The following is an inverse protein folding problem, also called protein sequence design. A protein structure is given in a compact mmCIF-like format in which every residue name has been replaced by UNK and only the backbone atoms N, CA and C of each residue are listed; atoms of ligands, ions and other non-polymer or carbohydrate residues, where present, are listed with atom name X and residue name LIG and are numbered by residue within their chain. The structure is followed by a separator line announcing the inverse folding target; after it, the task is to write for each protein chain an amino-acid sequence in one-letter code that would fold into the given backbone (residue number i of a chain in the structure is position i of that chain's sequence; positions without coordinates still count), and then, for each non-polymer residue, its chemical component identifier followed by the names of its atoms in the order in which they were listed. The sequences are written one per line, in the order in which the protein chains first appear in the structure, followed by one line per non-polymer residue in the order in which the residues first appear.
data_IF_646476541982
#
_entry.id   IF_646476541982
#
_cell.length_a   1.000
_cell.length_b   1.000
_cell.length_c   1.000
_cell.angle_alpha   90.00
_cell.angle_beta   90.00
_cell.angle_gamma   90.00
#
_symmetry.space_group_name_H-M   'P 1'
#
loop_
_entity.id
_entity.type
_entity.pdbx_description
1 polymer ?
#
# COMPACT_ATOMS: atom_id res chain seq x y z
N UNK A 1 34.72 32.27 47.03
CA UNK A 1 33.06 32.28 47.09
C UNK A 1 33.04 30.75 48.69
N UNK A 2 32.24 31.45 49.39
CA UNK A 2 31.75 30.77 50.64
C UNK A 2 31.33 29.22 50.68
N UNK A 3 31.84 28.38 51.35
CA UNK A 3 31.00 26.86 51.16
C UNK A 3 29.41 27.24 50.92
N UNK A 4 28.85 28.29 51.89
CA UNK A 4 27.35 28.47 52.35
C UNK A 4 26.34 28.99 51.40
N UNK A 5 27.42 29.70 50.09
CA UNK A 5 26.97 30.66 49.38
C UNK A 5 26.48 29.62 48.19
N UNK A 6 27.85 28.88 47.70
CA UNK A 6 27.44 27.49 46.67
C UNK A 6 26.33 26.41 47.51
N UNK A 7 26.21 25.88 48.86
CA UNK A 7 25.06 25.12 48.86
C UNK A 7 23.76 25.85 48.58
N UNK A 8 23.59 27.05 48.79
CA UNK A 8 22.66 27.86 48.82
C UNK A 8 21.98 28.28 47.21
N UNK A 9 22.87 28.58 46.32
CA UNK A 9 23.10 28.48 44.87
C UNK A 9 22.59 26.95 44.42
N UNK A 10 23.05 26.04 44.53
CA UNK A 10 22.80 24.23 44.65
C UNK A 10 21.08 23.95 44.55
N UNK A 11 21.02 24.38 45.98
CA UNK A 11 19.69 24.06 46.26
C UNK A 11 18.67 24.78 45.63
N UNK A 12 18.83 26.14 45.18
CA UNK A 12 18.00 27.02 44.45
C UNK A 12 17.95 26.78 43.16
N UNK A 13 18.73 26.17 42.54
CA UNK A 13 18.79 25.36 41.08
C UNK A 13 17.89 24.02 41.38
N UNK A 14 18.12 23.11 42.04
CA UNK A 14 17.31 22.16 42.57
C UNK A 14 16.01 22.20 42.48
N UNK A 15 15.38 23.19 42.93
CA UNK A 15 14.14 23.93 43.31
C UNK A 15 13.61 24.59 42.13
N UNK A 16 14.23 24.80 41.32
CA UNK A 16 13.68 25.60 40.22
C UNK A 16 13.75 23.92 38.78
N UNK A 17 14.07 23.14 39.30
CA UNK A 17 14.05 22.05 38.36
C UNK A 17 12.65 21.07 38.61
N UNK A 18 12.84 20.92 40.00
CA UNK A 18 10.80 20.73 40.75
C UNK A 18 10.30 21.36 39.85
N UNK A 19 9.86 22.66 40.07
CA UNK A 19 8.80 23.17 39.94
C UNK A 19 9.04 23.11 38.70
N UNK A 20 9.73 22.97 37.61
CA UNK A 20 9.72 22.69 35.66
C UNK A 20 9.07 21.74 35.47
N UNK A 21 9.54 20.56 36.85
CA UNK A 21 8.57 18.64 36.27
C UNK A 21 7.64 18.86 36.64
N UNK A 22 7.21 19.97 37.64
CA UNK A 22 5.99 19.87 38.22
C UNK A 22 4.50 20.41 37.28
N UNK A 23 5.09 21.09 36.53
CA UNK A 23 4.16 22.34 35.45
C UNK A 23 3.98 21.40 34.48
N UNK A 24 4.56 20.41 34.09
CA UNK A 24 4.89 19.07 32.63
C UNK A 24 4.16 18.06 33.21
N UNK A 25 3.80 17.82 34.33
CA UNK A 25 3.04 16.40 34.56
C UNK A 25 1.59 16.61 35.02
N UNK A 26 1.57 17.34 34.58
CA UNK A 26 -0.18 17.62 34.65
C UNK A 26 -1.20 17.89 33.37
N UNK A 27 -0.71 17.49 32.08
CA UNK A 27 -1.87 17.14 31.24
C UNK A 27 -1.74 15.60 30.95
N UNK A 28 -2.77 15.22 32.03
CA UNK A 28 -3.64 14.02 31.16
C UNK A 28 -4.93 13.95 31.33
N UNK A 29 -5.93 13.49 30.11
CA UNK A 29 -6.69 13.20 30.29
C UNK A 29 -8.33 14.23 30.10
N UNK A 30 -8.66 14.62 29.35
CA UNK A 30 -9.97 15.02 29.66
C UNK A 30 -10.99 13.86 29.07
N UNK A 31 -11.33 13.74 30.20
CA UNK A 31 -13.04 13.13 30.76
C UNK A 31 -13.70 12.70 29.73
N UNK A 32 -14.09 11.52 30.09
CA UNK A 32 -15.40 10.94 29.58
C UNK A 32 -16.29 11.39 30.21
N UNK A 33 -17.46 11.72 29.87
CA UNK A 33 -18.79 12.11 30.48
C UNK A 33 -19.37 11.10 30.39
N UNK A 34 -20.00 9.82 31.14
CA UNK A 34 -21.13 9.62 31.06
C UNK A 34 -22.24 9.78 30.93
N UNK A 35 -23.32 9.56 29.79
CA UNK A 35 -24.47 10.20 30.20
C UNK A 35 -25.73 8.74 29.54
N UNK A 36 -26.00 7.89 30.49
CA UNK A 36 -26.65 7.23 30.43
C UNK A 36 -28.37 8.11 30.37
N UNK A 37 -28.44 8.00 28.83
CA UNK A 37 -29.96 8.84 28.42
C UNK A 37 -30.82 7.05 27.40
N UNK A 38 -32.01 7.02 28.36
CA UNK A 38 -33.07 6.23 27.92
C UNK A 38 -33.14 5.98 26.36
N UNK A 39 -33.11 5.52 25.67
CA UNK A 39 -33.59 4.85 23.61
C UNK A 39 -35.41 5.32 24.12
N UNK A 40 -35.34 6.52 23.81
CA UNK A 40 -36.43 6.75 23.36
C UNK A 40 -36.22 7.30 21.38
N UNK A 41 -36.95 6.07 20.79
CA UNK A 41 -36.73 6.25 19.44
C UNK A 41 -37.63 7.38 18.91
N UNK A 42 -36.73 8.42 18.95
CA UNK A 42 -37.35 9.70 17.79
C UNK A 42 -37.58 10.06 16.45
N UNK A 43 -38.00 9.41 15.44
CA UNK A 43 -38.15 9.30 14.15
C UNK A 43 -37.11 10.38 13.67
N UNK A 44 -36.61 10.75 12.49
CA UNK A 44 -35.46 11.34 12.41
C UNK A 44 -36.48 12.77 11.43
N UNK A 45 -36.99 13.61 11.54
CA UNK A 45 -36.66 15.18 11.24
C UNK A 45 -35.93 15.21 10.08
N UNK A 46 -36.53 15.48 9.07
CA UNK A 46 -36.47 15.98 7.99
C UNK A 46 -35.59 17.49 8.04
N UNK A 47 -34.50 17.65 7.62
CA UNK A 47 -33.50 18.85 7.74
C UNK A 47 -33.54 19.45 6.20
N UNK A 48 -34.52 20.12 6.26
CA UNK A 48 -34.53 21.10 5.37
C UNK A 48 -33.54 21.64 4.88
N UNK A 49 -32.19 20.88 4.17
CA UNK A 49 -31.19 22.04 3.83
C UNK A 49 -31.53 22.43 2.53
N UNK A 50 -31.45 24.14 3.13
CA UNK A 50 -31.30 24.76 1.45
C UNK A 50 -29.98 24.88 0.70
N UNK A 51 -30.34 24.25 -0.45
CA UNK A 51 -28.95 24.07 -1.75
C UNK A 51 -28.32 25.65 -1.74
N UNK A 52 -27.10 25.42 -1.11
CA UNK A 52 -25.90 26.26 -1.49
C UNK A 52 -25.95 26.28 -2.73
N UNK A 53 -25.13 27.23 -3.28
CA UNK A 53 -25.42 27.03 -5.42
C UNK A 53 -24.00 26.60 -5.16
N UNK A 54 -23.47 25.55 -6.20
CA UNK A 54 -22.15 24.64 -7.50
C UNK A 54 -21.37 23.45 -6.04
N UNK A 55 -22.59 23.05 -6.23
CA UNK A 55 -21.98 21.06 -5.79
C UNK A 55 -21.49 20.60 -7.12
N UNK A 56 -20.03 20.40 -6.91
CA UNK A 56 -19.66 19.64 -8.06
C UNK A 56 -20.14 17.97 -7.93
N UNK A 57 -20.06 17.99 -8.85
CA UNK A 57 -20.75 16.30 -9.37
C UNK A 57 -19.65 15.24 -9.31
N UNK A 58 -19.75 14.68 -7.70
CA UNK A 58 -19.11 13.22 -7.70
C UNK A 58 -19.77 12.36 -6.40
N UNK A 59 -19.12 11.39 -6.99
CA UNK A 59 -19.54 10.29 -5.81
C UNK A 59 -19.16 10.48 -4.22
N UNK A 60 -20.74 9.77 -3.73
CA UNK A 60 -20.42 10.41 -2.28
C UNK A 60 -20.06 9.05 -1.66
N UNK A 61 -20.65 7.93 -2.07
CA UNK A 61 -20.29 6.47 -1.05
C UNK A 61 -20.05 5.26 -1.83
N UNK A 62 -19.57 4.42 -1.91
CA UNK A 62 -19.98 2.83 -2.25
C UNK A 62 -20.20 1.91 -1.66
N UNK A 63 -20.72 0.83 -1.97
CA UNK A 63 -21.42 -0.60 -1.68
C UNK A 63 -20.64 -1.57 -2.57
N UNK A 64 -20.19 -2.56 -2.29
CA UNK A 64 -19.32 -2.83 -1.13
C UNK A 64 -18.16 -1.36 -0.91
N UNK A 65 -17.51 -0.99 0.67
CA UNK A 65 -16.39 0.15 0.42
C UNK A 65 -15.45 -0.36 0.36
N UNK A 66 -14.51 0.62 -0.03
CA UNK A 66 -13.25 0.22 -0.45
C UNK A 66 -12.68 -0.43 0.34
N UNK A 67 -11.70 -1.30 -0.28
CA UNK A 67 -11.02 -2.91 0.56
C UNK A 67 -11.79 -3.28 1.48
N UNK A 68 -13.05 -3.68 1.10
CA UNK A 68 -13.95 -4.23 2.46
C UNK A 68 -13.64 -5.55 2.17
N UNK A 69 -13.99 -6.70 2.49
CA UNK A 69 -13.44 -7.89 3.09
C UNK A 69 -14.96 -8.73 2.85
N UNK A 70 -14.63 -10.17 2.73
CA UNK A 70 -15.64 -11.10 3.20
C UNK A 70 -17.63 -10.83 2.42
N UNK A 71 -16.95 -10.07 1.18
CA UNK A 71 -18.39 -9.25 1.12
C UNK A 71 -19.07 -10.78 -0.17
N UNK A 72 -20.42 -10.76 0.49
CA UNK A 72 -21.28 -11.68 -0.21
C UNK A 72 -21.45 -12.01 -1.83
N UNK A 73 -21.11 -13.35 -2.35
CA UNK A 73 -21.47 -13.41 -3.51
C UNK A 73 -22.54 -13.00 -4.35
N UNK A 74 -23.38 -12.69 -3.84
CA UNK A 74 -24.80 -12.34 -4.33
C UNK A 74 -24.81 -10.51 -4.71
N UNK A 75 -23.68 -9.66 -4.08
CA UNK A 75 -23.33 -8.82 -3.83
C UNK A 75 -23.89 -7.83 -4.71
N UNK A 76 -24.69 -6.47 -4.73
CA UNK A 76 -24.71 -5.43 -5.78
C UNK A 76 -23.50 -4.57 -5.65
N UNK A 77 -23.28 -3.60 -6.78
CA UNK A 77 -22.60 -2.72 -6.15
C UNK A 77 -22.99 -1.71 -6.29
N UNK A 78 -23.31 -1.05 -5.29
CA UNK A 78 -24.04 0.31 -5.34
C UNK A 78 -23.25 2.00 -5.41
N UNK A 79 -23.16 2.51 -6.28
CA UNK A 79 -22.44 3.52 -6.40
C UNK A 79 -23.67 5.35 -6.35
N UNK A 80 -23.12 6.01 -4.83
CA UNK A 80 -23.89 6.91 -4.82
C UNK A 80 -23.99 8.21 -4.99
N UNK A 81 -23.68 9.34 -5.81
CA UNK A 81 -23.84 10.43 -6.20
C UNK A 81 -24.57 12.03 -5.42
N UNK A 82 -24.08 12.93 -5.03
CA UNK A 82 -24.04 14.06 -4.80
C UNK A 82 -25.81 14.61 -5.57
N UNK A 83 -25.95 14.47 -7.01
CA UNK A 83 -26.77 14.31 -7.90
C UNK A 83 -27.43 13.43 -8.58
N UNK A 84 -28.68 13.14 -9.39
CA UNK A 84 -28.92 11.88 -10.31
C UNK A 84 -27.90 11.85 -10.80
N UNK A 85 -27.43 10.33 -10.97
CA UNK A 85 -26.33 10.56 -12.35
C UNK A 85 -27.32 9.93 -13.47
N UNK A 86 -26.61 9.67 -14.69
CA UNK A 86 -27.14 9.22 -16.20
C UNK A 86 -25.73 8.53 -16.61
N UNK A 87 -26.65 7.30 -16.96
CA UNK A 87 -25.49 6.28 -17.34
C UNK A 87 -24.96 6.34 -19.03
N UNK A 88 -25.53 7.22 -19.23
CA UNK A 88 -24.73 7.53 -20.79
C UNK A 88 -23.56 8.73 -20.22
N UNK A 89 -23.05 9.62 -19.28
CA UNK A 89 -22.20 10.03 -18.81
C UNK A 89 -20.53 9.32 -17.96
N UNK A 90 -21.89 8.06 -17.48
CA UNK A 90 -20.85 7.12 -16.77
C UNK A 90 -20.14 6.18 -17.42
N UNK A 91 -19.28 5.71 -16.92
CA UNK A 91 -17.80 4.42 -17.84
C UNK A 91 -17.40 3.62 -16.26
N UNK A 92 -18.10 2.55 -16.20
CA UNK A 92 -17.93 1.08 -15.36
C UNK A 92 -17.03 0.39 -15.60
N UNK A 93 -15.76 0.17 -15.13
CA UNK A 93 -15.12 -1.13 -15.61
C UNK A 93 -14.59 -2.27 -14.19
N UNK A 94 -14.79 -3.38 -14.40
CA UNK A 94 -14.64 -4.05 -13.21
C UNK A 94 -13.40 -5.16 -13.87
N UNK A 95 -12.66 -5.45 -12.92
CA UNK A 95 -11.99 -6.67 -12.99
C UNK A 95 -11.16 -7.24 -11.83
N UNK A 96 -11.70 -8.73 -11.69
CA UNK A 96 -12.49 -9.49 -12.70
C UNK A 96 -13.37 -9.28 -13.50
N UNK A 97 -13.17 -9.43 -14.94
CA UNK A 97 -14.95 -9.19 -15.80
C UNK A 97 -15.58 -9.66 -15.36
N UNK A 98 -17.06 -9.22 -14.68
CA UNK A 98 -18.49 -9.48 -14.88
C UNK A 98 -19.31 -9.32 -16.09
N UNK A 99 -20.14 -9.96 -16.37
CA UNK A 99 -21.50 -9.71 -17.13
C UNK A 99 -22.66 -8.91 -16.23
N UNK A 100 -23.16 -8.00 -16.14
CA UNK A 100 -23.49 -7.23 -15.23
C UNK A 100 -24.45 -6.66 -16.15
N UNK A 101 -25.81 -5.88 -15.54
CA UNK A 101 -26.74 -5.23 -15.62
C UNK A 101 -26.58 -3.44 -14.93
N UNK A 102 -27.16 -2.30 -15.21
CA UNK A 102 -26.77 -1.10 -14.86
C UNK A 102 -28.39 -0.63 -14.54
N UNK A 103 -28.62 -0.11 -13.39
CA UNK A 103 -29.59 0.58 -13.17
C UNK A 103 -29.66 1.83 -12.14
N UNK A 104 -30.38 2.88 -12.64
CA UNK A 104 -30.54 4.31 -11.52
C UNK A 104 -31.72 4.42 -10.60
N UNK A 105 -31.36 4.40 -9.15
CA UNK A 105 -32.50 4.81 -8.44
C UNK A 105 -32.27 5.81 -7.93
N UNK A 106 -32.82 6.96 -8.07
CA UNK A 106 -32.30 8.56 -7.50
C UNK A 106 -31.21 8.77 -7.96
N UNK A 107 -30.35 9.30 -6.39
CA UNK A 107 -28.93 9.19 -6.84
C UNK A 107 -27.88 8.00 -6.83
N UNK A 108 -28.48 6.95 -7.03
CA UNK A 108 -27.73 5.53 -6.93
C UNK A 108 -27.67 4.86 -8.04
N UNK A 109 -26.34 4.44 -8.74
CA UNK A 109 -26.41 3.32 -10.06
C UNK A 109 -25.46 2.41 -9.20
N UNK A 110 -26.58 1.38 -9.86
CA UNK A 110 -26.49 -0.14 -9.18
C UNK A 110 -25.92 -0.95 -9.98
N UNK A 111 -24.96 -1.83 -10.27
CA UNK A 111 -24.31 -2.65 -10.85
C UNK A 111 -24.32 -3.94 -10.46
N UNK A 112 -25.73 -4.50 -10.96
CA UNK A 112 -26.04 -6.00 -10.50
C UNK A 112 -25.20 -6.99 -11.99
N UNK A 113 -24.92 -7.68 -10.87
CA UNK A 113 -24.17 -9.02 -11.40
C UNK A 113 -25.47 -9.60 -12.14
N UNK A 114 -24.87 -10.25 -13.12
CA UNK A 114 -25.93 -11.50 -13.72
C UNK A 114 -26.04 -13.05 -13.23
N UNK A 115 -24.65 -13.38 -12.62
CA UNK A 115 -24.42 -14.52 -11.86
C UNK A 115 -23.41 -13.82 -10.47
N UNK A 116 -23.61 -14.88 -9.42
CA UNK A 116 -22.70 -15.16 -8.40
C UNK A 116 -21.49 -14.49 -8.54
N UNK A 117 -20.66 -13.45 -7.73
CA UNK A 117 -19.54 -13.56 -7.66
C UNK A 117 -18.31 -14.35 -7.84
N UNK A 118 -17.21 -14.48 -7.95
CA UNK A 118 -16.22 -15.84 -8.04
C UNK A 118 -15.94 -15.52 -6.60
N UNK A 119 -15.65 -16.96 -5.87
CA UNK A 119 -15.34 -16.74 -4.01
C UNK A 119 -13.78 -16.42 -3.73
N UNK A 120 -13.98 -15.45 -2.80
CA UNK A 120 -12.25 -15.40 -2.14
C UNK A 120 -11.69 -14.21 -3.62
N UNK A 121 -12.14 -13.85 -4.73
CA UNK A 121 -11.47 -12.77 -5.58
C UNK A 121 -12.00 -11.57 -4.96
N UNK A 122 -10.70 -10.69 -5.40
CA UNK A 122 -10.41 -9.16 -5.63
C UNK A 122 -10.68 -8.79 -6.73
N UNK A 123 -11.93 -8.08 -6.32
CA UNK A 123 -12.22 -7.38 -7.64
C UNK A 123 -12.10 -5.82 -7.73
N UNK A 124 -11.55 -4.92 -8.59
CA UNK A 124 -11.02 -3.52 -8.88
C UNK A 124 -12.22 -3.23 -9.72
N UNK A 125 -12.78 -2.09 -8.99
CA UNK A 125 -13.28 -1.53 -10.62
C UNK A 125 -13.44 0.24 -10.43
N UNK A 126 -13.94 0.56 -11.78
CA UNK A 126 -13.34 2.25 -12.20
C UNK A 126 -14.52 2.98 -12.35
N UNK A 127 -14.74 3.75 -11.70
CA UNK A 127 -16.07 4.73 -11.96
C UNK A 127 -15.16 5.99 -12.81
N UNK A 128 -15.66 6.39 -13.86
CA UNK A 128 -15.50 7.46 -14.61
C UNK A 128 -16.36 8.02 -15.50
N UNK A 129 -16.35 9.44 -15.88
CA UNK A 129 -16.85 10.03 -16.13
C UNK A 129 -16.87 10.12 -17.55
N UNK A 130 -17.72 10.20 -18.86
CA UNK A 130 -17.06 10.51 -19.81
C UNK A 130 -17.08 12.27 -20.67
N UNK A 131 -17.91 12.35 -20.00
CA UNK A 131 -18.24 14.01 -20.79
C UNK A 131 -17.47 15.12 -19.89
N UNK A 132 -17.08 14.55 -18.70
CA UNK A 132 -16.20 15.58 -17.52
C UNK A 132 -14.63 15.46 -17.29
N UNK A 133 -14.39 16.32 -17.17
CA UNK A 133 -12.74 16.52 -16.56
C UNK A 133 -13.02 16.58 -15.31
N UNK A 134 -13.21 15.32 -14.49
CA UNK A 134 -13.41 15.10 -13.22
C UNK A 134 -12.41 13.76 -13.48
N UNK A 135 -11.65 13.64 -12.34
CA UNK A 135 -10.90 12.24 -11.96
C UNK A 135 -11.75 10.34 -11.76
N UNK A 136 -10.76 9.65 -12.55
CA UNK A 136 -11.53 8.66 -11.62
C UNK A 136 -11.87 7.72 -10.87
N UNK A 137 -12.49 7.30 -10.07
CA UNK A 137 -12.62 6.84 -8.84
C UNK A 137 -12.25 5.25 -9.28
N UNK A 138 -11.49 4.53 -8.55
CA UNK A 138 -10.84 3.25 -7.85
C UNK A 138 -11.56 2.92 -6.84
N UNK A 139 -12.04 1.29 -6.90
CA UNK A 139 -12.16 1.07 -5.52
C UNK A 139 -11.90 -0.78 -5.73
N UNK A 140 -11.82 -1.40 -4.59
CA UNK A 140 -11.72 -2.94 -4.83
C UNK A 140 -12.53 -3.17 -3.26
N UNK A 141 -12.75 -4.37 -3.78
CA UNK A 141 -13.03 -5.28 -2.69
C UNK A 141 -12.87 -6.94 -2.45
N UNK A 142 -12.43 -7.52 -1.38
CA UNK A 142 -12.69 -8.87 -1.74
C UNK A 142 -13.61 -9.73 -1.15
N UNK A 143 -14.32 -10.80 -2.00
CA UNK A 143 -15.77 -11.82 -1.66
C UNK A 143 -15.12 -12.76 -0.78
N UNK A 144 -16.24 -13.17 -0.36
CA UNK A 144 -15.81 -14.26 0.65
C UNK A 144 -15.49 -15.97 0.03
N UNK A 145 -15.23 -16.80 0.82
CA UNK A 145 -14.55 -17.84 0.40
C UNK A 145 -13.01 -18.16 0.14
N UNK A 146 -12.47 -18.90 -0.72
CA UNK A 146 -11.10 -19.22 -0.79
C UNK A 146 -10.30 -19.38 -2.39
N UNK A 147 -9.77 -18.29 -2.53
CA UNK A 147 -9.07 -17.67 -3.56
C UNK A 147 -9.23 -19.03 -4.32
N UNK A 148 -9.85 -19.76 -5.86
CA UNK A 148 -9.08 -21.11 -6.19
C UNK A 148 -7.85 -20.18 -7.06
N UNK A 149 -6.90 -20.93 -6.87
CA UNK A 149 -5.39 -20.66 -7.42
C UNK A 149 -5.85 -20.37 -8.97
N UNK A 150 -5.39 -19.47 -9.41
CA UNK A 150 -4.88 -19.49 -10.99
C UNK A 150 -3.87 -20.46 -11.46
N UNK A 151 -4.45 -21.13 -12.34
CA UNK A 151 -3.07 -22.19 -12.15
C UNK A 151 -2.04 -21.40 -13.39
N UNK A 152 -0.38 -21.38 -12.55
CA UNK A 152 0.60 -21.16 -13.23
C UNK A 152 0.82 -20.87 -14.79
N UNK A 153 0.25 -19.75 -15.95
CA UNK A 153 0.41 -19.93 -16.78
C UNK A 153 1.20 -20.29 -17.66
N UNK A 154 2.48 -20.14 -16.64
CA UNK A 154 3.88 -20.34 -17.29
C UNK A 154 4.28 -21.74 -17.48
N UNK A 155 4.64 -22.27 -18.73
CA UNK A 155 5.42 -23.42 -19.18
C UNK A 155 5.91 -24.03 -18.08
N UNK A 156 6.07 -25.08 -17.50
CA UNK A 156 7.07 -26.23 -16.64
C UNK A 156 8.39 -25.78 -16.90
N UNK A 157 9.41 -24.96 -16.23
CA UNK A 157 10.25 -24.90 -16.79
C UNK A 157 10.89 -23.41 -17.08
N UNK A 158 9.63 -22.45 -17.34
CA UNK A 158 9.99 -21.53 -18.11
C UNK A 158 10.78 -20.27 -17.10
N UNK A 159 10.60 -20.34 -16.03
CA UNK A 159 11.55 -19.58 -14.93
C UNK A 159 12.82 -20.36 -15.03
N UNK A 160 12.78 -21.22 -15.19
CA UNK A 160 14.85 -22.15 -14.57
C UNK A 160 15.02 -21.49 -16.66
N UNK A 161 14.29 -21.95 -17.69
CA UNK A 161 15.08 -21.38 -18.69
C UNK A 161 15.19 -19.92 -19.09
N UNK A 162 14.57 -18.78 -18.50
CA UNK A 162 14.54 -17.38 -18.60
C UNK A 162 16.26 -17.32 -17.35
N UNK A 163 15.94 -17.52 -16.29
CA UNK A 163 17.07 -17.68 -15.22
C UNK A 163 18.65 -17.97 -16.11
N UNK A 164 18.25 -19.24 -17.08
CA UNK A 164 19.76 -19.42 -17.56
C UNK A 164 19.56 -18.57 -18.47
N UNK A 165 18.58 -18.45 -19.50
CA UNK A 165 19.16 -17.44 -20.73
C UNK A 165 19.47 -15.74 -19.81
N UNK A 166 19.23 -15.49 -18.82
CA UNK A 166 19.48 -13.79 -18.04
C UNK A 166 21.02 -14.18 -17.56
N UNK A 167 21.34 -15.49 -16.82
CA UNK A 167 22.86 -15.85 -16.77
C UNK A 167 23.79 -15.47 -17.36
N UNK A 168 22.89 -16.29 -18.63
CA UNK A 168 24.09 -16.48 -20.37
C UNK A 168 24.37 -15.39 -20.98
N UNK A 169 23.58 -14.38 -21.22
CA UNK A 169 23.34 -13.07 -22.18
C UNK A 169 23.53 -12.30 -21.39
N UNK A 170 23.23 -12.14 -19.92
CA UNK A 170 23.12 -10.78 -19.17
C UNK A 170 23.29 -10.61 -18.21
N UNK A 171 24.58 -11.42 -17.77
CA UNK A 171 25.08 -12.05 -16.29
C UNK A 171 24.69 -10.86 -15.18
N UNK A 172 24.89 -8.94 -15.59
CA UNK A 172 24.77 -8.09 -14.77
C UNK A 172 23.03 -8.17 -14.86
N UNK A 173 22.15 -8.26 -15.26
CA UNK A 173 20.86 -8.22 -14.65
C UNK A 173 20.09 -9.22 -14.10
N UNK A 174 20.73 -10.30 -14.62
CA UNK A 174 20.29 -11.63 -13.70
C UNK A 174 21.28 -11.44 -12.41
N UNK A 175 22.64 -11.08 -12.28
CA UNK A 175 22.99 -10.71 -10.90
C UNK A 175 21.96 -9.73 -9.84
N UNK A 176 21.49 -8.42 -10.71
CA UNK A 176 20.85 -7.63 -9.84
C UNK A 176 19.38 -8.20 -9.37
N UNK A 177 19.05 -8.97 -10.11
CA UNK A 177 17.62 -10.07 -9.60
C UNK A 177 17.96 -10.89 -8.48
N UNK A 178 19.38 -10.69 -7.95
CA UNK A 178 19.70 -12.08 -6.57
C UNK A 178 20.06 -10.92 -5.46
N UNK A 179 19.79 -9.71 -6.11
CA UNK A 179 20.56 -8.15 -4.20
C UNK A 179 18.88 -7.27 -4.12
N UNK A 180 19.32 -6.76 -3.17
CA UNK A 180 20.55 -6.84 -2.03
C UNK A 180 20.39 -8.34 -1.75
N UNK A 181 22.08 -8.36 -1.49
CA UNK A 181 22.44 -9.63 -0.25
C UNK A 181 23.51 -9.04 0.65
N UNK A 182 23.45 -9.80 1.49
CA UNK A 182 24.23 -9.78 3.10
C UNK A 182 25.02 -11.18 3.40
N UNK A 183 26.23 -11.12 3.81
CA UNK A 183 26.90 -11.83 4.41
C UNK A 183 27.52 -11.23 5.79
N UNK A 184 28.24 -12.43 6.38
CA UNK A 184 29.23 -12.07 7.95
C UNK A 184 29.96 -11.05 7.00
N UNK A 185 30.52 -11.79 5.98
CA UNK A 185 31.98 -11.03 5.01
C UNK A 185 31.41 -9.50 4.41
N UNK A 186 30.37 -9.97 3.70
CA UNK A 186 30.01 -8.29 2.71
C UNK A 186 28.45 -8.27 2.31
N UNK A 187 28.13 -7.21 2.30
CA UNK A 187 26.86 -6.13 1.66
C UNK A 187 27.28 -6.03 0.19
N UNK A 188 26.43 -6.78 -0.51
CA UNK A 188 26.32 -6.47 -2.03
C UNK A 188 24.98 -5.82 -2.40
N UNK A 189 25.29 -4.19 -3.15
CA UNK A 189 24.14 -3.64 -3.83
C UNK A 189 24.21 -3.02 -5.14
N UNK A 190 23.30 -3.04 -5.86
CA UNK A 190 23.59 -2.35 -7.47
C UNK A 190 23.02 -1.11 -7.62
N UNK A 191 23.63 -0.21 -8.41
CA UNK A 191 22.95 1.02 -8.93
C UNK A 191 22.81 0.35 -10.60
N UNK A 192 21.94 0.86 -11.59
CA UNK A 192 21.72 1.14 -12.87
C UNK A 192 22.45 2.65 -13.52
N UNK A 193 23.75 2.11 -14.52
CA UNK A 193 24.14 2.97 -15.22
C UNK A 193 23.39 3.48 -16.50
N UNK A 194 24.50 3.93 -17.38
CA UNK A 194 23.77 4.56 -18.34
C UNK A 194 22.86 3.34 -19.37
N UNK A 195 23.85 1.84 -19.22
CA UNK A 195 23.68 0.72 -20.21
C UNK A 195 23.74 -0.60 -19.42
N UNK A 196 24.00 -0.79 -18.29
CA UNK A 196 24.75 -1.98 -17.58
C UNK A 196 24.15 -1.81 -16.09
N UNK A 197 24.16 -2.39 -14.90
CA UNK A 197 24.60 -2.63 -13.83
C UNK A 197 25.83 -2.44 -12.86
N UNK A 198 26.31 -1.84 -11.96
CA UNK A 198 27.09 -1.35 -11.37
C UNK A 198 27.06 -2.00 -10.29
N UNK A 199 28.08 -3.03 -9.51
CA UNK A 199 27.73 -3.76 -8.16
C UNK A 199 28.69 -3.06 -7.57
N UNK A 200 28.22 -2.65 -5.89
CA UNK A 200 29.57 -2.44 -4.92
C UNK A 200 29.29 -3.60 -3.75
N UNK A 201 30.57 -3.79 -3.63
CA UNK A 201 30.70 -4.71 -2.53
C UNK A 201 31.41 -4.41 -1.34
N UNK A 202 30.50 -3.53 -0.70
CA UNK A 202 30.93 -3.59 1.26
C UNK A 202 31.29 -4.54 1.96
N UNK A 203 32.65 -4.24 1.97
CA UNK A 203 33.52 -5.60 2.51
C UNK A 203 33.71 -5.29 4.32
N UNK A 204 33.40 -6.43 4.65
CA UNK A 204 33.20 -6.86 6.18
C UNK A 204 34.44 -7.40 6.95
N UNK A 205 35.11 -8.24 6.25
CA UNK A 205 35.91 -8.58 6.67
C UNK A 205 37.35 -8.88 5.68
N UNK A 206 38.05 -9.71 6.04
CA UNK A 206 39.93 -9.29 5.07
C UNK A 206 39.09 -10.67 4.04
N UNK A 207 38.31 -11.65 4.29
CA UNK A 207 38.14 -12.81 3.13
C UNK A 207 36.79 -11.97 2.00
N UNK A 208 36.25 -10.73 2.47
CA UNK A 208 34.98 -10.74 1.42
C UNK A 208 35.00 -11.16 0.25
N UNK A 209 36.70 -10.66 -0.56
CA UNK A 209 36.29 -10.63 -1.61
C UNK A 209 36.22 -12.37 -2.26
N UNK A 210 36.99 -12.77 -1.69
CA UNK A 210 37.25 -14.35 -1.76
C UNK A 210 35.41 -15.14 -1.89
N UNK A 211 35.25 -14.63 -0.51
CA UNK A 211 33.87 -15.12 -0.72
C UNK A 211 32.46 -14.61 -1.16
N UNK A 212 32.81 -12.94 -1.55
CA UNK A 212 32.01 -12.49 -2.82
C UNK A 212 32.14 -13.91 -3.70
N UNK A 213 33.34 -14.05 -4.44
CA UNK A 213 33.72 -14.60 -5.79
C UNK A 213 33.34 -16.09 -5.39
N UNK A 214 33.41 -16.38 -4.66
CA UNK A 214 32.89 -18.12 -4.34
C UNK A 214 31.00 -18.19 -4.01
N UNK A 215 30.77 -17.21 -4.22
CA UNK A 215 29.09 -16.74 -4.04
C UNK A 215 28.85 -16.63 -5.24
N UNK A 216 29.89 -15.63 -6.30
CA UNK A 216 29.04 -15.67 -7.57
C UNK A 216 29.24 -16.89 -8.58
N UNK A 217 30.21 -17.97 -8.38
CA UNK A 217 30.67 -19.15 -8.53
C UNK A 217 29.18 -19.73 -8.20
N UNK A 218 28.72 -19.99 -6.89
CA UNK A 218 27.60 -20.65 -6.59
C UNK A 218 26.15 -20.00 -7.33
N UNK A 219 26.19 -19.14 -7.85
CA UNK A 219 25.10 -18.68 -8.77
C UNK A 219 25.31 -19.17 -10.56
N UNK A 220 26.12 -20.03 -10.28
CA UNK A 220 26.83 -20.89 -11.53
C UNK A 220 27.06 -19.79 -13.12
N UNK A 221 27.53 -18.47 -12.30
CA UNK A 221 28.47 -17.58 -12.94
C UNK A 221 29.86 -17.88 -13.45
N UNK A 222 30.60 -17.65 -14.33
CA UNK A 222 31.51 -18.67 -15.11
C UNK A 222 32.63 -17.10 -14.67
N UNK A 223 34.02 -17.64 -14.64
CA UNK A 223 34.91 -16.19 -14.17
C UNK A 223 35.13 -15.15 -15.86
N UNK A 224 35.09 -15.78 -16.77
CA UNK A 224 34.32 -14.56 -17.88
C UNK A 224 33.38 -13.89 -17.65
N UNK A 225 32.19 -14.68 -17.53
CA UNK A 225 31.05 -13.36 -17.30
C UNK A 225 31.33 -12.59 -15.95
N UNK A 226 32.11 -13.12 -14.68
CA UNK A 226 32.32 -12.53 -13.51
C UNK A 226 32.94 -11.11 -13.79
N UNK A 227 34.19 -11.48 -14.92
CA UNK A 227 35.58 -10.32 -15.36
C UNK A 227 34.35 -9.35 -16.21
N UNK A 228 33.52 -9.47 -16.62
CA UNK A 228 32.81 -8.38 -17.37
C UNK A 228 31.42 -7.78 -16.85
N UNK A 229 31.52 -7.86 -15.25
CA UNK A 229 30.84 -7.21 -14.09
C UNK A 229 31.37 -5.98 -14.25
N UNK A 230 30.53 -4.40 -14.19
CA UNK A 230 31.08 -3.35 -13.49
C UNK A 230 31.03 -3.62 -11.95
N UNK A 231 32.30 -3.79 -11.03
CA UNK A 231 32.38 -4.73 -9.46
C UNK A 231 33.27 -3.14 -9.17
N UNK A 232 32.73 -2.82 -7.94
CA UNK A 232 33.71 -1.83 -7.17
C UNK A 232 33.72 -2.38 -5.54
N UNK A 233 34.59 -2.37 -5.28
CA UNK A 233 34.55 -2.94 -3.88
C UNK A 233 35.08 -1.46 -2.71
N UNK A 234 34.12 -1.36 -1.61
CA UNK A 234 34.42 -0.48 -0.99
C UNK A 234 34.61 -0.78 0.63
#
# INVERSE_FOLDING_TARGET
MNNKLKLAIILIIFILILVSAWIFSNKTITNISNKNSNNIYTKPTKSIIIPNSQSTYRIISVLPMDEEKNVPLDTIIEITFNLPPDLQDIEFSINPRIDSSSQISGQTLKIIPLNDLSPGTKYTYVVKYKNRTLPSRTYSFLTQGTFSNLPDTQPEGAAEAEAKFQRENHPDVYLSNQIPYESSSFVLTSEFTVDHFRFTVVQKSASAKQDFLNWLISLELTESQIDRLDITYR
#
